data_IF_442166468816
#
_entry.id   IF_442166468816
#
_cell.length_a   1.000
_cell.length_b   1.000
_cell.length_c   1.000
_cell.angle_alpha   90.00
_cell.angle_beta   90.00
_cell.angle_gamma   90.00
#
_symmetry.space_group_name_H-M   'P 1'
#
loop_
_entity.id
_entity.type
_entity.pdbx_description
1 polymer ?
#
# COMPACT_ATOMS: atom_id res chain seq x y z
N UNK A 1 -23.29 -16.40 17.79
CA UNK A 1 -23.35 -15.81 16.44
C UNK A 1 -22.68 -17.12 15.48
N UNK A 2 -22.82 -18.08 14.65
CA UNK A 2 -21.57 -18.57 13.65
C UNK A 2 -21.12 -17.65 12.88
N UNK A 3 -20.49 -18.13 11.78
CA UNK A 3 -19.59 -17.34 10.52
C UNK A 3 -21.06 -17.23 9.03
N UNK A 4 -21.94 -18.37 9.47
CA UNK A 4 -23.39 -18.68 8.36
C UNK A 4 -24.24 -17.91 9.08
N UNK A 5 -24.46 -17.55 10.34
CA UNK A 5 -25.42 -16.44 10.50
C UNK A 5 -25.42 -15.24 10.19
N UNK A 6 -23.92 -15.30 10.46
CA UNK A 6 -22.90 -13.58 10.51
C UNK A 6 -23.62 -13.03 9.04
N UNK A 7 -23.41 -14.17 8.44
CA UNK A 7 -23.53 -14.06 6.46
C UNK A 7 -24.62 -13.69 5.89
N UNK A 8 -25.85 -14.95 6.60
CA UNK A 8 -26.78 -14.45 6.92
C UNK A 8 -27.94 -12.98 7.26
N UNK A 9 -27.31 -12.87 7.98
CA UNK A 9 -27.87 -11.27 8.74
C UNK A 9 -27.20 -9.97 8.02
N UNK A 10 -26.45 -10.07 7.44
CA UNK A 10 -25.37 -9.52 6.49
C UNK A 10 -26.13 -9.36 5.34
N UNK A 11 -26.71 -10.06 4.38
CA UNK A 11 -27.39 -10.52 3.05
C UNK A 11 -28.52 -9.44 3.28
N UNK A 12 -29.53 -9.38 4.48
CA UNK A 12 -30.53 -8.81 4.85
C UNK A 12 -30.89 -7.04 4.08
N UNK A 13 -29.31 -7.16 4.46
CA UNK A 13 -29.10 -5.09 4.31
C UNK A 13 -27.89 -5.43 3.16
N UNK A 14 -28.48 -5.03 1.60
CA UNK A 14 -28.09 -5.21 0.48
C UNK A 14 -27.46 -4.03 0.11
N UNK A 15 -25.49 -4.19 -0.52
CA UNK A 15 -25.45 -2.53 -0.49
C UNK A 15 -26.19 -1.95 -1.56
N UNK A 16 -26.18 -0.27 -1.35
CA UNK A 16 -27.54 0.32 -2.63
C UNK A 16 -26.23 1.19 -3.02
N UNK A 17 -25.35 1.23 -2.70
CA UNK A 17 -24.25 2.25 -2.89
C UNK A 17 -22.72 1.20 -3.90
N UNK A 18 -21.91 1.94 -4.72
CA UNK A 18 -20.83 1.48 -4.78
C UNK A 18 -20.09 1.74 -3.77
N UNK A 19 -18.80 1.91 -3.50
CA UNK A 19 -17.95 2.18 -2.85
C UNK A 19 -17.20 3.17 -2.98
N UNK A 20 -17.11 4.00 -4.23
CA UNK A 20 -16.89 5.03 -4.47
C UNK A 20 -17.50 6.44 -3.76
N UNK A 21 -18.67 6.12 -4.56
CA UNK A 21 -20.06 6.64 -4.33
C UNK A 21 -20.39 6.66 -2.51
N UNK A 22 -20.40 5.81 -1.47
CA UNK A 22 -20.08 5.32 -0.53
C UNK A 22 -19.18 6.45 0.30
N UNK A 23 -17.72 6.39 -0.27
CA UNK A 23 -16.83 6.89 0.40
C UNK A 23 -17.07 8.93 0.06
N UNK A 24 -17.36 9.08 -1.05
CA UNK A 24 -17.96 10.45 -1.52
C UNK A 24 -19.19 11.00 -0.57
N UNK A 25 -20.28 10.22 -0.40
CA UNK A 25 -21.11 10.74 0.34
C UNK A 25 -20.64 10.50 2.27
N UNK A 26 -20.43 9.71 2.24
CA UNK A 26 -19.60 10.10 3.74
C UNK A 26 -18.67 11.08 3.95
N UNK A 27 -17.56 11.12 3.23
CA UNK A 27 -16.86 12.66 3.37
C UNK A 27 -17.42 13.47 3.15
N UNK A 28 -18.71 14.06 2.12
CA UNK A 28 -19.47 14.79 2.35
C UNK A 28 -20.87 15.14 3.45
N UNK A 29 -20.63 14.26 4.43
CA UNK A 29 -21.75 14.27 5.70
C UNK A 29 -23.57 14.07 5.36
N UNK A 30 -22.88 13.04 3.88
CA UNK A 30 -24.64 12.71 3.26
C UNK A 30 -25.01 11.15 4.16
N UNK A 31 -26.05 10.89 4.35
CA UNK A 31 -26.68 9.27 4.58
C UNK A 31 -25.98 7.84 3.52
N UNK A 32 -25.29 7.13 4.13
CA UNK A 32 -24.78 6.06 3.03
C UNK A 32 -25.31 5.12 3.46
N UNK A 33 -25.02 4.08 2.76
CA UNK A 33 -25.58 2.30 3.21
C UNK A 33 -25.58 2.11 4.23
N UNK A 34 -23.90 1.93 4.62
CA UNK A 34 -23.34 1.73 5.70
C UNK A 34 -21.88 2.12 5.79
N UNK A 35 -21.25 2.24 6.47
CA UNK A 35 -20.00 2.72 6.80
C UNK A 35 -18.76 2.55 5.96
N UNK A 36 -18.36 3.16 5.16
CA UNK A 36 -17.54 2.89 3.96
C UNK A 36 -16.46 2.28 5.06
N UNK A 37 -15.50 1.48 4.01
CA UNK A 37 -14.11 1.06 4.93
C UNK A 37 -13.06 0.82 3.15
N UNK A 38 -12.08 1.10 3.45
CA UNK A 38 -10.87 0.19 2.48
C UNK A 38 -9.92 -0.50 3.36
N UNK A 39 -9.55 -1.44 2.15
CA UNK A 39 -8.33 -2.56 2.51
C UNK A 39 -7.29 -1.74 2.51
N UNK A 40 -6.56 -1.56 3.30
CA UNK A 40 -5.32 -0.75 2.48
C UNK A 40 -4.23 -2.26 2.93
N UNK A 41 -2.67 -2.03 2.29
CA UNK A 41 -1.58 -3.31 2.82
C UNK A 41 -1.96 -4.32 1.54
N UNK A 42 -1.21 -3.95 0.56
CA UNK A 42 -1.10 -4.53 -1.06
C UNK A 42 -0.24 -5.56 -0.95
N UNK A 43 1.12 -5.35 -0.16
CA UNK A 43 2.14 -6.19 0.17
C UNK A 43 1.73 -7.34 1.17
N UNK A 44 0.76 -6.96 2.06
CA UNK A 44 0.17 -8.49 2.67
C UNK A 44 -1.11 -9.25 2.09
N UNK A 45 -1.65 -8.73 1.26
CA UNK A 45 -2.13 -9.55 -0.21
C UNK A 45 -1.55 -10.71 -0.68
N UNK A 46 -0.24 -10.19 -1.02
CA UNK A 46 0.27 -10.12 -2.06
C UNK A 46 0.51 -11.94 -1.54
N UNK A 47 1.36 -12.26 -0.50
CA UNK A 47 0.98 -14.07 -0.23
C UNK A 47 0.01 -14.63 -0.19
N UNK A 48 -1.22 -13.81 0.58
CA UNK A 48 -2.66 -14.69 0.24
C UNK A 48 -2.57 -15.35 -1.33
N UNK A 49 -2.66 -14.42 -1.94
CA UNK A 49 -2.27 -14.61 -3.56
C UNK A 49 -0.83 -15.27 -4.20
N UNK A 50 -0.49 -15.84 -3.16
CA UNK A 50 0.90 -16.95 -3.52
C UNK A 50 2.19 -16.16 -4.19
N UNK A 51 2.18 -14.63 -4.03
CA UNK A 51 2.92 -13.71 -4.78
C UNK A 51 4.12 -13.91 -3.25
N UNK A 52 5.52 -13.69 -3.65
CA UNK A 52 6.27 -13.22 -2.67
C UNK A 52 6.08 -11.69 -2.84
N UNK A 53 7.13 -10.99 -1.36
CA UNK A 53 6.95 -9.79 -1.01
C UNK A 53 8.10 -8.89 -2.17
N UNK A 54 9.06 -9.93 -2.58
CA UNK A 54 10.12 -9.26 -3.57
C UNK A 54 9.18 -8.97 -5.14
N UNK A 55 8.70 -10.55 -5.38
CA UNK A 55 8.02 -10.26 -6.79
C UNK A 55 7.18 -8.67 -6.74
N UNK A 56 6.27 -8.48 -5.67
CA UNK A 56 5.15 -7.57 -5.20
C UNK A 56 6.22 -6.25 -5.09
N UNK A 57 7.08 -5.99 -4.71
CA UNK A 57 7.80 -4.97 -4.80
C UNK A 57 7.99 -4.77 -6.45
N UNK A 58 8.52 -5.94 -6.74
CA UNK A 58 9.49 -5.22 -8.49
C UNK A 58 8.56 -5.59 -9.11
N UNK A 59 7.30 -5.65 -9.57
CA UNK A 59 6.21 -5.94 -10.92
C UNK A 59 5.14 -5.21 -11.01
N UNK A 60 4.92 -3.89 -11.02
CA UNK A 60 3.33 -3.52 -11.47
C UNK A 60 2.33 -4.44 -11.65
N UNK A 61 2.74 -5.30 -12.94
CA UNK A 61 1.75 -6.71 -12.92
C UNK A 61 1.67 -7.27 -11.94
N UNK A 62 2.01 -8.11 -10.80
CA UNK A 62 1.81 -8.40 -9.59
C UNK A 62 1.19 -7.40 -9.03
N UNK A 63 1.29 -6.07 -8.65
CA UNK A 63 1.11 -5.00 -7.87
C UNK A 63 -0.84 -5.19 -8.08
N UNK A 64 -0.56 -4.53 -9.62
CA UNK A 64 -2.20 -5.06 -10.05
C UNK A 64 -2.83 -5.91 -10.33
N UNK A 65 -2.70 -7.56 -10.38
CA UNK A 65 -3.83 -8.74 -9.95
C UNK A 65 -3.72 -8.83 -8.77
N UNK A 66 -2.81 -8.33 -7.55
CA UNK A 66 -3.25 -8.51 -6.31
C UNK A 66 -4.44 -7.20 -6.25
N UNK A 67 -3.86 -5.93 -5.94
CA UNK A 67 -4.88 -5.21 -6.01
C UNK A 67 -6.73 -5.85 -6.75
N UNK A 68 -6.48 -5.65 -8.13
CA UNK A 68 -7.75 -6.30 -8.98
C UNK A 68 -8.38 -7.42 -8.00
N UNK A 69 -7.42 -8.33 -7.61
CA UNK A 69 -8.05 -9.78 -6.96
C UNK A 69 -8.08 -9.21 -5.50
N UNK A 70 -7.95 -8.50 -4.50
CA UNK A 70 -8.21 -8.10 -3.33
C UNK A 70 -9.45 -7.07 -3.58
N UNK A 71 -9.41 -6.06 -4.19
CA UNK A 71 -10.76 -5.66 -4.99
C UNK A 71 -12.12 -6.02 -5.06
N UNK A 72 -12.27 -7.59 -5.61
CA UNK A 72 -13.24 -8.23 -5.89
C UNK A 72 -13.40 -9.32 -4.35
N UNK A 73 -12.72 -9.51 -4.32
CA UNK A 73 -12.79 -10.31 -2.93
C UNK A 73 -13.31 -9.84 -1.80
N UNK A 74 -12.66 -8.39 -1.00
CA UNK A 74 -13.11 -7.59 -0.12
C UNK A 74 -14.03 -6.74 -0.33
N UNK A 75 -14.30 -6.60 -1.68
CA UNK A 75 -15.02 -5.19 -1.84
C UNK A 75 -14.60 -3.67 -1.50
N UNK A 76 -13.14 -3.78 -1.27
CA UNK A 76 -12.43 -2.54 -1.06
C UNK A 76 -12.43 -1.36 -1.46
N UNK A 77 -12.30 -0.64 -1.07
CA UNK A 77 -11.61 0.87 -2.13
C UNK A 77 -10.54 0.54 -2.55
N UNK A 78 -10.02 0.85 -3.94
CA UNK A 78 -8.86 0.73 -4.14
C UNK A 78 -7.23 0.64 -3.58
N UNK A 79 -6.67 -0.43 -3.57
CA UNK A 79 -5.45 -0.47 -3.51
C UNK A 79 -4.97 -0.30 -5.13
N UNK A 80 -3.97 0.50 -5.07
CA UNK A 80 -3.55 1.44 -5.87
C UNK A 80 -2.03 0.42 -6.00
N UNK A 81 -1.47 0.39 -7.35
CA UNK A 81 -0.07 -0.31 -7.25
C UNK A 81 0.92 1.39 -6.66
N UNK A 82 2.09 0.53 -5.66
CA UNK A 82 2.62 2.17 -4.75
C UNK A 82 4.07 1.93 -5.58
N UNK A 83 4.20 3.11 -6.30
CA UNK A 83 4.89 3.95 -6.59
C UNK A 83 5.19 4.66 -5.48
N UNK A 84 5.35 4.90 -4.59
CA UNK A 84 5.64 5.92 -3.78
C UNK A 84 7.00 5.17 -3.13
N UNK A 85 7.74 6.09 -2.26
CA UNK A 85 9.07 5.92 -1.18
C UNK A 85 8.80 5.45 -0.19
N UNK A 86 7.26 5.58 0.53
CA UNK A 86 6.93 5.27 1.97
C UNK A 86 8.02 5.93 2.92
N UNK A 87 8.24 4.97 4.11
CA UNK A 87 9.06 6.00 5.43
C UNK A 87 10.73 5.16 5.12
N UNK A 88 10.74 4.05 5.02
CA UNK A 88 11.82 2.99 4.29
C UNK A 88 12.81 3.89 3.12
N UNK A 89 11.98 3.89 2.37
CA UNK A 89 12.47 4.44 0.90
C UNK A 89 13.15 5.93 0.96
N UNK A 90 12.36 6.68 2.00
CA UNK A 90 12.68 8.11 2.27
C UNK A 90 13.95 7.78 3.01
N UNK A 91 14.23 6.92 4.25
CA UNK A 91 15.45 6.67 4.56
C UNK A 91 16.30 5.88 3.72
N UNK A 92 16.52 5.11 2.57
CA UNK A 92 17.30 4.80 1.48
C UNK A 92 17.84 6.06 0.69
N UNK A 93 16.99 6.93 0.32
CA UNK A 93 17.32 8.13 -0.30
C UNK A 93 18.55 9.13 0.11
N UNK A 94 17.66 9.04 1.45
CA UNK A 94 19.21 9.74 2.04
C UNK A 94 20.66 9.17 2.47
N UNK A 95 20.73 7.73 1.83
CA UNK A 95 21.82 6.81 1.99
C UNK A 95 21.87 5.67 3.55
N UNK A 96 20.28 5.64 3.89
CA UNK A 96 20.68 4.27 4.71
C UNK A 96 20.22 3.11 3.98
N UNK A 97 20.81 2.31 4.98
CA UNK A 97 20.71 1.08 4.28
C UNK A 97 19.90 0.39 4.20
N UNK A 98 18.92 0.07 3.43
CA UNK A 98 17.81 -1.18 3.42
C UNK A 98 18.00 -2.43 2.90
N UNK A 99 17.27 -2.83 3.70
CA UNK A 99 17.26 -4.87 3.38
C UNK A 99 15.98 -5.61 3.11
N UNK A 100 16.12 -6.07 1.68
CA UNK A 100 14.43 -6.26 0.75
C UNK A 100 14.70 -8.02 1.15
N UNK A 101 14.11 -8.22 1.62
CA UNK A 101 13.95 -10.00 1.74
C UNK A 101 12.95 -10.39 0.97
N UNK A 102 12.82 -11.89 0.47
CA UNK A 102 12.18 -12.24 -0.34
C UNK A 102 10.62 -12.21 0.21
N UNK A 103 10.71 -12.66 1.19
CA UNK A 103 8.93 -13.04 2.02
C UNK A 103 8.79 -12.35 2.87
N UNK A 104 9.63 -11.40 3.54
CA UNK A 104 9.39 -10.65 4.70
C UNK A 104 9.33 -8.84 3.98
N UNK A 105 8.20 -8.18 5.08
CA UNK A 105 8.34 -7.00 4.72
C UNK A 105 10.28 -5.90 4.97
N UNK A 106 10.65 -5.12 4.12
CA UNK A 106 11.83 -4.54 4.22
C UNK A 106 11.80 -3.69 5.31
N UNK A 107 13.19 -3.20 5.45
CA UNK A 107 13.65 -2.68 6.90
C UNK A 107 15.11 -1.85 7.12
N UNK A 108 15.20 -0.88 7.39
CA UNK A 108 16.22 -0.09 7.64
C UNK A 108 17.57 -0.58 8.68
N UNK A 109 19.10 -1.07 8.24
CA UNK A 109 19.48 -1.42 9.48
C UNK A 109 20.35 -0.76 9.52
N UNK A 110 20.58 0.53 8.71
CA UNK A 110 21.96 1.28 9.31
C UNK A 110 21.11 3.11 8.92
N UNK A 111 21.06 3.46 10.02
CA UNK A 111 20.75 5.00 9.64
C UNK A 111 21.80 5.93 9.46
N UNK A 112 21.50 6.72 9.12
CA UNK A 112 22.55 7.82 8.82
C UNK A 112 22.74 9.09 9.45
N UNK A 113 21.35 9.27 9.91
CA UNK A 113 21.23 10.40 11.15
C UNK A 113 21.47 9.59 12.27
N UNK A 114 22.07 9.89 13.21
CA UNK A 114 21.87 9.58 14.39
C UNK A 114 22.14 10.45 15.82
N UNK A 115 22.11 11.92 15.21
CA UNK A 115 21.68 12.61 16.25
C UNK A 115 20.73 14.37 15.08
N UNK A 116 20.19 14.72 15.79
CA UNK A 116 19.96 16.05 15.06
C UNK A 116 20.63 16.95 14.29
N UNK A 117 21.82 17.05 15.15
CA UNK A 117 23.26 18.15 14.33
C UNK A 117 23.78 17.43 13.02
N UNK A 118 23.50 16.10 13.07
CA UNK A 118 23.59 16.05 11.48
C UNK A 118 22.59 16.25 10.49
N UNK A 119 22.03 17.00 10.29
CA UNK A 119 20.54 17.01 10.07
C UNK A 119 21.05 18.27 8.75
N UNK A 120 22.38 18.91 9.11
CA UNK A 120 22.80 20.07 8.55
C UNK A 120 23.99 19.45 7.69
N UNK A 121 24.34 18.26 7.90
CA UNK A 121 25.63 17.85 7.19
C UNK A 121 24.73 16.75 5.68
N UNK A 122 23.31 16.71 5.99
CA UNK A 122 23.07 16.01 5.00
C UNK A 122 22.58 16.31 3.77
N UNK A 123 23.06 15.32 3.03
CA UNK A 123 23.29 15.91 1.22
C UNK A 123 22.30 15.04 0.72
N UNK A 124 21.33 15.29 0.03
CA UNK A 124 20.48 14.85 -0.76
C UNK A 124 20.40 15.49 -1.94
N UNK A 125 20.65 14.02 -2.92
CA UNK A 125 20.75 14.82 -4.34
C UNK A 125 20.15 13.99 -5.44
N UNK A 126 18.47 14.18 -5.37
CA UNK A 126 17.73 13.67 -5.98
C UNK A 126 17.68 13.27 -7.52
N UNK A 127 19.22 13.76 -8.38
CA UNK A 127 19.02 13.70 -9.81
C UNK A 127 20.43 12.56 -10.12
N UNK A 128 20.98 12.31 -8.66
CA UNK A 128 22.08 11.52 -9.16
C UNK A 128 21.74 9.93 -8.20
N UNK A 129 20.19 10.02 -7.84
CA UNK A 129 19.95 8.97 -6.63
C UNK A 129 19.40 8.02 -7.17
N UNK A 130 19.91 6.50 -7.33
CA UNK A 130 19.64 5.67 -8.10
C UNK A 130 18.33 5.06 -7.46
N UNK A 131 18.19 4.80 -6.50
CA UNK A 131 16.72 4.71 -5.91
C UNK A 131 15.70 5.50 -5.97
N UNK A 132 16.11 6.41 -6.38
CA UNK A 132 14.71 7.65 -6.49
C UNK A 132 14.40 7.43 -8.17
N UNK A 133 15.44 7.78 -8.92
CA UNK A 133 15.71 7.10 -10.61
C UNK A 133 14.24 6.32 -11.16
N UNK A 134 14.71 4.77 -9.84
CA UNK A 134 14.21 3.77 -10.45
C UNK A 134 12.78 4.05 -10.20
N UNK A 135 12.71 4.35 -8.99
CA UNK A 135 11.06 4.61 -8.47
C UNK A 135 10.09 5.79 -9.69
N UNK A 136 10.95 6.89 -10.13
CA UNK A 136 10.09 7.73 -11.28
C UNK A 136 10.03 6.63 -12.39
N UNK A 137 10.98 5.92 -13.22
CA UNK A 137 10.78 5.18 -13.99
C UNK A 137 9.65 4.26 -14.07
N UNK A 138 9.51 3.67 -12.32
CA UNK A 138 8.32 3.06 -12.21
C UNK A 138 7.07 3.40 -12.26
N UNK A 139 6.61 4.93 -12.03
CA UNK A 139 5.82 5.82 -11.84
C UNK A 139 5.32 6.41 -13.37
N UNK A 140 6.45 6.26 -14.62
CA UNK A 140 6.15 6.57 -15.70
C UNK A 140 5.29 5.68 -16.69
N UNK A 141 5.46 4.09 -16.06
CA UNK A 141 4.59 2.68 -16.94
C UNK A 141 2.98 2.88 -16.39
#
# INVERSE_FOLDING_TARGET
MTYEELKEEILKYPDTMNNMERMKGYAMGQVVDRIPFSVAGGDTYASIYGYTQKQYRESLDVQFDVAERAKKEFCGGGMYANTGLGLRGIGEAVGSTAVYPENDFDYLTDFILKDYDMLNDLKFDPENNEFLQGKIEMAKK
#
